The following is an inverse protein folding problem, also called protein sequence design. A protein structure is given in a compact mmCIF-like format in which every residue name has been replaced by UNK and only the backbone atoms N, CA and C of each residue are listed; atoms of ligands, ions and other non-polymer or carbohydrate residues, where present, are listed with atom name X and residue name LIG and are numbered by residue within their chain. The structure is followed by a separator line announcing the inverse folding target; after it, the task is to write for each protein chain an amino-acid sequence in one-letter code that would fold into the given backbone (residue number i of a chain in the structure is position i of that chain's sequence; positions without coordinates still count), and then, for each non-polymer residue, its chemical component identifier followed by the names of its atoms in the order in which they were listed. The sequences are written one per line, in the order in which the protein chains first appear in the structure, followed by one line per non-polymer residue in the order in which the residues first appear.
data_IF_722433356866
#
_entry.id   IF_722433356866
#
_cell.length_a   1.000
_cell.length_b   1.000
_cell.length_c   1.000
_cell.angle_alpha   90.00
_cell.angle_beta   90.00
_cell.angle_gamma   90.00
#
_symmetry.space_group_name_H-M   'P 1'
#
loop_
_entity.id
_entity.type
_entity.pdbx_description
1 polymer ?
#
# COMPACT_ATOMS: atom_id res chain seq x y z
N UNK A 1 26.57 4.77 4.37
CA UNK A 1 25.75 4.21 4.94
C UNK A 1 24.60 5.09 5.18
N UNK A 2 23.47 4.67 3.86
CA UNK A 2 21.85 5.29 4.02
C UNK A 2 21.33 4.59 4.69
N UNK A 3 20.88 5.27 5.97
CA UNK A 3 19.91 4.97 6.86
C UNK A 3 18.67 5.40 6.62
N UNK A 4 17.70 4.42 6.50
CA UNK A 4 16.65 4.70 5.84
C UNK A 4 15.61 5.86 7.20
N UNK A 5 16.03 6.46 7.60
CA UNK A 5 15.56 7.68 8.87
C UNK A 5 15.72 9.21 8.18
N UNK A 6 16.56 9.12 7.22
CA UNK A 6 16.53 10.97 7.04
C UNK A 6 15.65 11.31 6.04
N UNK A 7 14.54 10.56 5.45
CA UNK A 7 13.52 11.08 4.78
C UNK A 7 12.03 11.08 5.27
N UNK A 8 11.86 12.04 6.80
CA UNK A 8 10.95 11.97 7.64
C UNK A 8 10.82 13.10 7.56
N UNK A 9 10.97 14.09 6.93
CA UNK A 9 10.35 15.72 7.11
C UNK A 9 10.01 16.28 5.96
N UNK A 10 9.10 16.29 5.03
CA UNK A 10 8.69 17.32 4.33
C UNK A 10 7.35 17.97 5.39
N UNK A 11 7.00 18.80 6.32
CA UNK A 11 6.43 19.70 6.67
C UNK A 11 5.49 19.07 7.76
N UNK A 12 5.50 18.86 9.05
CA UNK A 12 4.65 18.83 10.23
C UNK A 12 3.57 17.58 10.15
N UNK A 13 3.74 16.64 9.74
CA UNK A 13 2.90 15.25 9.79
C UNK A 13 3.85 13.55 9.46
N UNK A 14 4.07 13.18 10.43
CA UNK A 14 4.75 11.94 10.13
C UNK A 14 4.12 10.81 9.31
N UNK A 15 4.90 10.29 8.18
CA UNK A 15 4.33 10.10 7.10
C UNK A 15 3.56 8.63 7.15
N UNK A 16 4.06 8.16 8.01
CA UNK A 16 3.37 7.08 8.76
C UNK A 16 2.00 6.61 9.59
N UNK A 17 1.39 8.04 9.68
CA UNK A 17 0.41 8.39 10.19
C UNK A 17 -0.86 8.74 9.35
N UNK A 18 -0.40 8.74 8.01
CA UNK A 18 -1.13 9.22 6.65
C UNK A 18 -2.00 7.94 5.97
N UNK A 19 -3.35 8.14 5.92
CA UNK A 19 -3.80 7.24 5.30
C UNK A 19 -2.95 6.58 3.49
N UNK A 20 -2.62 5.63 3.18
CA UNK A 20 -1.83 4.56 2.25
C UNK A 20 -1.99 5.15 0.61
N UNK A 21 -3.34 6.01 0.58
CA UNK A 21 -3.87 6.66 -0.62
C UNK A 21 -3.49 7.92 -0.22
N UNK A 22 -3.23 8.71 0.67
CA UNK A 22 -3.14 10.01 0.39
C UNK A 22 -1.97 9.74 0.57
N UNK A 23 -1.26 9.09 1.33
CA UNK A 23 0.36 9.42 0.91
C UNK A 23 0.60 8.86 -0.40
N UNK A 24 0.33 7.65 -1.05
CA UNK A 24 0.61 7.80 -2.61
C UNK A 24 -0.10 9.25 -3.33
N UNK A 25 -0.69 9.67 -2.89
CA UNK A 25 -1.26 11.34 -3.85
C UNK A 25 -0.03 12.09 -3.60
N UNK A 26 0.29 11.98 -2.43
CA UNK A 26 1.62 13.50 -2.30
C UNK A 26 3.20 12.85 -3.07
N UNK A 27 3.41 11.16 -2.91
CA UNK A 27 3.97 10.87 -3.66
C UNK A 27 3.94 11.27 -5.45
N UNK A 28 3.07 11.08 -5.96
CA UNK A 28 2.61 11.08 -7.66
C UNK A 28 2.87 12.85 -7.38
N UNK A 29 2.52 13.22 -7.01
CA UNK A 29 2.79 15.03 -6.74
C UNK A 29 4.21 15.24 -6.97
N UNK A 30 5.08 14.46 -5.85
CA UNK A 30 6.23 14.84 -5.72
C UNK A 30 7.42 14.28 -6.89
N UNK A 31 6.69 13.10 -8.10
CA UNK A 31 7.35 12.78 -8.83
C UNK A 31 8.06 11.42 -8.37
N UNK A 32 8.24 11.45 -6.97
CA UNK A 32 8.79 9.89 -6.07
C UNK A 32 8.58 8.84 -6.27
N UNK A 33 7.13 8.60 -6.87
CA UNK A 33 6.38 7.05 -7.55
C UNK A 33 7.23 6.07 -8.68
N UNK A 34 7.46 5.44 -8.91
CA UNK A 34 8.06 4.76 -10.02
C UNK A 34 6.83 3.80 -10.88
N UNK A 35 6.37 4.65 -11.99
CA UNK A 35 5.32 3.87 -12.37
C UNK A 35 5.48 2.74 -12.91
N UNK A 36 6.55 1.98 -13.23
CA UNK A 36 7.22 0.41 -13.65
C UNK A 36 6.28 -0.08 -12.45
N UNK A 37 6.77 0.11 -11.59
CA UNK A 37 6.02 -0.98 -10.52
C UNK A 37 4.54 -1.03 -10.12
N UNK A 38 3.68 -0.30 -10.63
CA UNK A 38 2.40 -0.28 -11.07
C UNK A 38 1.17 -0.99 -11.59
N UNK A 39 2.42 -1.11 -12.96
CA UNK A 39 1.74 -1.80 -14.32
C UNK A 39 2.05 -3.70 -13.87
N UNK A 40 3.06 -4.03 -13.24
CA UNK A 40 3.26 -5.24 -12.93
C UNK A 40 2.42 -6.10 -12.19
N UNK A 41 1.91 -5.49 -11.49
CA UNK A 41 0.84 -5.54 -9.68
C UNK A 41 -0.25 -6.78 -10.78
N UNK A 42 -0.38 -8.14 -10.10
CA UNK A 42 -1.71 -8.91 -9.96
C UNK A 42 -2.51 -7.37 -9.50
N UNK A 43 -3.51 -7.89 -10.15
CA UNK A 43 -4.90 -7.11 -9.39
C UNK A 43 -5.95 -8.37 -10.12
N UNK A 44 -6.72 -9.08 -8.73
CA UNK A 44 -8.20 -9.16 -9.19
C UNK A 44 -8.95 -9.07 -9.89
N UNK A 45 -9.79 -10.14 -10.77
CA UNK A 45 -10.82 -9.14 -11.82
C UNK A 45 -12.22 -8.91 -10.75
N UNK A 46 -12.52 -10.02 -10.13
CA UNK A 46 -13.50 -9.55 -8.92
C UNK A 46 -13.45 -8.84 -7.64
N UNK A 47 -13.56 -8.36 -6.89
CA UNK A 47 -13.41 -7.63 -5.76
C UNK A 47 -14.15 -8.29 -4.93
N UNK A 48 -12.74 -8.66 -4.03
CA UNK A 48 -12.71 -9.68 -2.49
C UNK A 48 -12.86 -9.39 -1.12
N UNK A 49 -12.95 -9.39 0.01
CA UNK A 49 -12.95 -9.03 1.42
C UNK A 49 -10.81 -9.01 1.78
N UNK A 50 -10.79 -8.05 2.33
CA UNK A 50 -9.68 -8.17 2.11
C UNK A 50 -8.90 -9.02 3.84
N UNK A 51 -8.08 -10.05 3.54
CA UNK A 51 -7.91 -10.87 4.28
C UNK A 51 -7.07 -10.39 5.84
N UNK A 52 -6.71 -9.46 5.63
CA UNK A 52 -5.91 -8.54 6.94
C UNK A 52 -6.99 -7.92 7.84
N UNK A 53 -8.39 -7.26 7.25
CA UNK A 53 -9.25 -6.57 8.36
C UNK A 53 -9.81 -7.62 8.85
N UNK A 54 -10.53 -7.35 9.96
CA UNK A 54 -11.47 -8.06 10.79
C UNK A 54 -12.66 -8.41 9.79
N UNK A 55 -13.08 -9.37 10.17
CA UNK A 55 -14.60 -9.73 9.38
C UNK A 55 -15.82 -8.78 9.14
N UNK A 56 -15.63 -7.73 10.76
CA UNK A 56 -16.84 -6.94 10.37
C UNK A 56 -16.57 -5.51 9.79
N UNK A 57 -15.62 -5.40 8.86
CA UNK A 57 -14.75 -4.07 8.32
C UNK A 57 -15.22 -4.13 6.85
N UNK A 58 -15.55 -5.50 6.40
CA UNK A 58 -16.14 -5.94 5.56
C UNK A 58 -15.14 -4.72 4.00
N UNK A 59 -13.98 -4.58 4.34
CA UNK A 59 -13.44 -3.96 3.13
C UNK A 59 -13.51 -4.62 1.80
N UNK A 60 -13.88 -4.39 0.75
CA UNK A 60 -13.57 -4.79 -0.22
C UNK A 60 -12.09 -4.18 -1.22
N UNK A 61 -11.65 -5.44 -2.21
CA UNK A 61 -10.29 -4.50 -2.92
C UNK A 61 -10.18 -5.80 -4.28
N UNK A 62 -10.10 -5.30 -4.77
CA UNK A 62 -8.88 -5.85 -6.42
C UNK A 62 -8.04 -5.94 -5.93
N UNK A 63 -6.77 -5.17 -5.29
CA UNK A 63 -5.54 -5.05 -5.12
C UNK A 63 -4.65 -6.46 -3.72
N UNK A 64 -3.80 -7.07 -4.52
CA UNK A 64 -3.15 -7.98 -3.94
C UNK A 64 -2.33 -8.11 -3.23
N UNK A 65 -1.20 -9.24 -2.53
CA UNK A 65 0.20 -9.59 -2.43
C UNK A 65 0.65 -9.56 -3.65
N UNK A 66 1.31 -9.00 -3.83
CA UNK A 66 2.36 -10.02 -5.18
C UNK A 66 2.82 -11.48 -4.69
N UNK A 67 3.12 -12.00 -3.86
CA UNK A 67 3.37 -13.41 -3.66
C UNK A 67 2.51 -14.50 -2.93
N UNK A 68 1.45 -14.07 -2.24
CA UNK A 68 0.49 -15.21 -1.89
C UNK A 68 -0.90 -14.78 -2.52
N UNK A 69 -1.14 -13.46 -3.52
CA UNK A 69 -2.49 -13.22 -3.80
C UNK A 69 -3.46 -13.05 -2.62
N UNK A 70 -3.51 -12.72 -1.36
CA UNK A 70 -3.77 -12.35 -0.37
C UNK A 70 -4.67 -10.70 -0.97
N UNK A 71 -5.73 -10.79 -0.51
CA UNK A 71 -6.69 -9.26 -0.90
C UNK A 71 -6.34 -8.67 0.40
N UNK A 72 -5.84 -6.75 -0.07
CA UNK A 72 -5.65 -6.03 0.71
C UNK A 72 -6.18 -4.76 0.56
N UNK A 73 -6.86 -4.22 1.12
CA UNK A 73 -7.64 -3.36 1.01
C UNK A 73 -6.26 -1.98 1.02
N UNK A 74 -7.03 -0.41 0.80
CA UNK A 74 -5.79 0.54 1.08
C UNK A 74 -5.47 1.05 1.98
N UNK A 75 -5.88 0.37 2.94
CA UNK A 75 -5.25 0.57 4.43
C UNK A 75 -4.51 0.11 4.36
N UNK A 76 -4.37 -1.37 4.03
CA UNK A 76 -3.58 -2.52 4.82
C UNK A 76 -2.61 -3.10 2.91
N UNK A 77 -2.72 -2.60 1.86
CA UNK A 77 -2.12 -2.43 0.87
C UNK A 77 -0.86 -1.84 0.35
N UNK A 78 0.32 -3.12 1.04
CA UNK A 78 1.63 -2.88 0.09
C UNK A 78 1.91 -3.54 -0.73
N UNK A 79 3.24 -3.55 -1.13
CA UNK A 79 3.54 -4.94 -2.32
C UNK A 79 3.58 -6.06 -1.96
N UNK A 80 4.20 -6.90 -0.85
CA UNK A 80 3.79 -7.91 0.16
C UNK A 80 3.08 -7.33 1.76
N UNK A 81 2.39 -8.87 1.63
CA UNK A 81 2.03 -8.92 3.00
C UNK A 81 2.69 -9.25 3.71
N UNK A 82 2.50 -8.99 5.39
CA UNK A 82 3.10 -9.33 6.57
C UNK A 82 3.46 -10.65 6.43
N UNK A 83 2.56 -11.60 6.01
CA UNK A 83 2.64 -12.94 5.92
C UNK A 83 3.31 -13.38 5.35
N UNK A 84 4.37 -12.73 4.12
CA UNK A 84 5.02 -13.06 3.43
C UNK A 84 6.46 -12.52 3.47
N UNK A 85 6.63 -11.26 4.35
CA UNK A 85 8.18 -10.73 4.31
C UNK A 85 8.27 -11.45 6.07
#
# INVERSE_FOLDING_TARGET
MNDAKTFFMINGIPYLALRTDIRRGVEMILGSRNPQQEEDRIVLTKRSRCGLCSYKADRKTKMVCQSCERPMCDEHRAYMCNDCI
#
